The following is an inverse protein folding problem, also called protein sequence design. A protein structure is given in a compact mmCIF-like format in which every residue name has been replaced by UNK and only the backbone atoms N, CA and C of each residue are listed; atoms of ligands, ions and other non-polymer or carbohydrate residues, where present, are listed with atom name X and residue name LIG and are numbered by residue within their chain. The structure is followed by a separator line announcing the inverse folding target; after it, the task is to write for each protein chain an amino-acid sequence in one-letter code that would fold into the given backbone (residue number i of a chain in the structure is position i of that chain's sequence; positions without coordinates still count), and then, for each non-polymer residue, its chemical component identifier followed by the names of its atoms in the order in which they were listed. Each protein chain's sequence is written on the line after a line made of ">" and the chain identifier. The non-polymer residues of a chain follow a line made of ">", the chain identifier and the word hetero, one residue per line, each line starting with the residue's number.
data_IF_051390145954
#
_entry.id   IF_051390145954
#
_cell.length_a   1.000
_cell.length_b   1.000
_cell.length_c   1.000
_cell.angle_alpha   90.00
_cell.angle_beta   90.00
_cell.angle_gamma   90.00
#
_symmetry.space_group_name_H-M   'P 1'
#
loop_
_entity.id
_entity.type
_entity.pdbx_description
1 polymer ?
#
# COMPACT_ATOMS: atom_id res chain seq x y z
N UNK A 1 3.09 11.40 15.55
CA UNK A 1 3.12 11.97 14.33
C UNK A 1 3.57 10.99 13.12
N UNK A 2 4.39 10.05 13.41
CA UNK A 2 5.40 9.07 12.86
C UNK A 2 4.52 7.69 11.89
N UNK A 3 2.95 7.56 13.28
CA UNK A 3 2.37 6.42 13.36
C UNK A 3 1.39 6.45 12.02
N UNK A 4 0.77 8.07 11.34
CA UNK A 4 -0.19 8.24 10.46
C UNK A 4 1.16 8.15 9.06
N UNK A 5 1.86 8.17 9.24
CA UNK A 5 2.88 8.67 7.54
C UNK A 5 2.71 7.15 7.09
N UNK A 6 2.60 6.11 8.21
CA UNK A 6 2.85 4.60 7.87
C UNK A 6 1.30 3.89 7.06
N UNK A 7 0.33 4.87 7.63
CA UNK A 7 -0.83 4.49 7.24
C UNK A 7 -1.18 5.13 5.92
N UNK A 8 -0.33 6.05 5.41
CA UNK A 8 -0.81 6.36 3.99
C UNK A 8 -0.48 5.78 2.27
N UNK A 9 0.32 4.45 3.29
CA UNK A 9 0.35 3.27 2.05
C UNK A 9 -0.58 2.70 2.10
N UNK A 10 -1.90 2.61 2.66
CA UNK A 10 -2.93 2.16 2.42
C UNK A 10 -3.88 2.79 1.70
N UNK A 11 -3.62 3.93 1.12
CA UNK A 11 -5.07 4.72 0.63
C UNK A 11 -5.01 4.18 -0.77
N UNK A 12 -4.11 4.02 -1.67
CA UNK A 12 -4.68 2.98 -3.09
C UNK A 12 -4.69 1.89 -3.11
N UNK A 13 -4.80 1.34 -1.93
CA UNK A 13 -4.55 -0.39 -1.55
C UNK A 13 -6.06 -0.62 -1.53
N UNK A 14 -6.26 -2.05 -2.15
CA UNK A 14 -8.02 -2.85 -2.47
C UNK A 14 -8.08 -4.12 -0.89
N UNK A 15 -8.76 -3.72 -0.23
CA UNK A 15 -8.88 -5.03 1.17
C UNK A 15 -10.36 -5.67 1.05
N UNK A 16 -10.15 -6.90 1.13
CA UNK A 16 -11.42 -7.78 1.12
C UNK A 16 -11.54 -8.06 2.60
N UNK A 17 -12.82 -8.03 3.19
CA UNK A 17 -13.51 -7.98 3.93
C UNK A 17 -14.32 -9.24 3.92
N UNK A 18 -14.53 -9.86 4.88
CA UNK A 18 -15.26 -10.96 5.34
C UNK A 18 -15.77 -11.16 6.93
N UNK A 19 -17.07 -10.95 7.05
CA UNK A 19 -17.90 -10.86 8.23
C UNK A 19 -19.74 -10.95 7.95
N UNK A 20 -20.16 -12.01 8.28
CA UNK A 20 -21.20 -12.65 8.23
C UNK A 20 -22.33 -11.37 8.84
N UNK A 21 -22.12 -11.09 9.58
CA UNK A 21 -22.94 -9.63 10.69
C UNK A 21 -22.92 -8.84 9.85
N UNK A 22 -24.21 -8.19 9.31
CA UNK A 22 -24.14 -7.04 8.47
C UNK A 22 -24.15 -5.79 9.10
N UNK A 23 -23.94 -5.45 10.34
CA UNK A 23 -23.96 -4.65 10.90
C UNK A 23 -22.42 -4.49 11.51
N UNK A 24 -21.81 -5.85 11.43
CA UNK A 24 -20.87 -5.79 12.02
C UNK A 24 -20.22 -5.46 10.63
N UNK A 25 -20.06 -5.90 9.92
CA UNK A 25 -19.15 -5.57 8.70
C UNK A 25 -19.39 -4.70 8.14
N UNK A 26 -20.88 -3.83 8.19
CA UNK A 26 -20.56 -2.37 7.51
C UNK A 26 -20.12 -1.80 8.78
N UNK A 27 -19.69 -1.58 9.66
CA UNK A 27 -18.78 -0.78 10.77
C UNK A 27 -17.41 -1.06 10.17
N UNK A 28 -17.11 -2.50 10.20
CA UNK A 28 -15.54 -2.85 9.78
C UNK A 28 -15.51 -2.12 8.85
N UNK A 29 -16.07 -2.28 7.57
CA UNK A 29 -15.75 -1.77 6.33
C UNK A 29 -15.96 -0.02 6.01
N UNK A 30 -16.39 0.51 7.23
CA UNK A 30 -16.51 1.81 7.19
C UNK A 30 -15.45 2.36 7.61
N UNK A 31 -15.29 1.86 8.97
CA UNK A 31 -13.68 1.90 9.58
C UNK A 31 -12.38 1.37 8.57
N UNK A 32 -12.51 1.08 7.41
CA UNK A 32 -11.12 0.31 6.65
C UNK A 32 -11.50 1.33 5.34
N UNK A 33 -12.18 2.13 5.24
CA UNK A 33 -12.80 3.01 4.14
C UNK A 33 -11.93 4.17 4.52
N UNK A 34 -11.59 4.30 5.95
CA UNK A 34 -11.10 5.87 6.34
C UNK A 34 -9.26 5.56 5.88
N UNK A 35 -8.80 4.46 5.18
CA UNK A 35 -7.66 3.97 5.53
C UNK A 35 -7.18 3.49 3.90
N UNK A 36 -8.37 2.77 2.92
CA UNK A 36 -7.88 2.20 2.16
C UNK A 36 -8.63 2.66 0.89
N UNK A 37 -8.28 2.64 -0.23
CA UNK A 37 -8.79 3.26 -1.52
C UNK A 37 -9.72 2.19 -2.15
N UNK A 38 -9.71 1.27 -1.58
CA UNK A 38 -11.30 0.63 -1.62
C UNK A 38 -11.24 -0.80 -0.96
N UNK A 39 -12.56 -0.74 -0.76
CA UNK A 39 -12.81 -1.69 0.16
C UNK A 39 -14.15 -2.61 -0.21
N UNK A 40 -14.02 -3.95 -0.01
CA UNK A 40 -14.68 -5.29 -0.66
C UNK A 40 -15.31 -5.91 0.54
N UNK A 41 -16.79 -6.34 0.99
CA UNK A 41 -17.01 -6.65 1.87
C UNK A 41 -18.18 -7.94 1.53
N UNK A 42 -17.78 -9.11 1.67
CA UNK A 42 -18.33 -10.56 1.83
C UNK A 42 -19.05 -10.73 3.17
N UNK A 43 -20.14 -11.70 3.30
CA UNK A 43 -20.49 -12.13 4.39
C UNK A 43 -20.70 -13.99 4.29
N UNK A 44 -19.68 -14.39 3.82
CA UNK A 44 -19.41 -16.01 3.46
C UNK A 44 -18.02 -16.80 2.79
N UNK A 45 -17.28 -17.56 3.46
CA UNK A 45 -16.58 -18.02 3.46
C UNK A 45 -16.27 -18.10 1.63
N UNK A 46 -17.12 -18.63 1.21
CA UNK A 46 -16.56 -19.23 -0.44
C UNK A 46 -17.17 -18.37 -0.90
N UNK A 47 -17.96 -17.13 -1.17
CA UNK A 47 -17.68 -16.32 -1.54
C UNK A 47 -16.25 -15.31 -1.10
N UNK A 48 -15.85 -15.17 -0.09
CA UNK A 48 -14.68 -14.64 0.35
C UNK A 48 -13.18 -15.63 -0.56
N UNK A 49 -13.42 -16.74 -0.78
CA UNK A 49 -12.49 -17.68 -1.53
C UNK A 49 -12.80 -16.96 -3.02
N UNK A 50 -13.21 -17.28 -3.35
CA UNK A 50 -13.88 -16.82 -4.76
C UNK A 50 -13.19 -15.43 -5.91
N UNK A 51 -13.73 -14.58 -4.42
CA UNK A 51 -13.15 -12.94 -4.41
C UNK A 51 -11.34 -12.65 -4.63
N UNK A 52 -11.16 -13.49 -3.58
CA UNK A 52 -9.98 -14.03 -3.04
C UNK A 52 -9.37 -14.13 -4.07
N UNK A 53 -9.17 -15.08 -4.86
CA UNK A 53 -8.51 -16.22 -6.22
C UNK A 53 -9.02 -15.33 -7.28
N UNK A 54 -10.12 -14.91 -7.45
CA UNK A 54 -10.64 -13.96 -9.11
C UNK A 54 -10.12 -12.40 -8.99
N UNK A 55 -9.94 -11.79 -7.89
CA UNK A 55 -9.67 -10.43 -7.50
C UNK A 55 -8.36 -9.93 -7.37
N UNK A 56 -7.82 -8.79 -7.56
CA UNK A 56 -6.43 -8.37 -7.25
C UNK A 56 -6.57 -7.94 -5.34
N UNK A 57 -6.33 -8.18 -4.75
CA UNK A 57 -6.46 -7.52 -2.97
C UNK A 57 -5.35 -7.29 -2.29
N UNK A 58 -4.96 -6.32 -1.84
CA UNK A 58 -3.77 -5.62 -1.50
C UNK A 58 -3.62 -6.79 0.03
N UNK A 59 -4.72 -6.74 1.19
CA UNK A 59 -4.75 -6.87 2.42
C UNK A 59 -6.35 -7.57 2.11
N UNK A 60 -6.11 -8.72 3.25
CA UNK A 60 -7.94 -9.22 3.82
C UNK A 60 -7.76 -9.53 5.26
N UNK A 61 -8.94 -8.96 5.45
CA UNK A 61 -9.61 -8.55 7.16
C UNK A 61 -10.87 -9.65 7.11
N UNK A 62 -10.58 -10.94 7.82
CA UNK A 62 -11.28 -12.06 8.23
C UNK A 62 -12.04 -12.10 9.34
N UNK A 63 -13.15 -12.39 9.29
CA UNK A 63 -13.72 -13.21 10.79
C UNK A 63 -13.53 -15.00 10.54
N UNK A 64 -13.60 -15.93 11.91
CA UNK A 64 -13.83 -17.15 11.40
C UNK A 64 -14.67 -17.28 11.33
N UNK A 65 -15.74 -17.05 12.16
CA UNK A 65 -17.27 -17.51 12.40
C UNK A 65 -17.95 -17.12 11.28
N UNK A 66 -17.99 -17.92 10.30
CA UNK A 66 -18.83 -16.87 9.47
C UNK A 66 -19.03 -18.77 8.58
N UNK A 67 -20.43 -18.67 7.73
CA UNK A 67 -21.11 -19.71 7.13
C UNK A 67 -20.03 -20.13 5.77
N UNK A 68 -20.57 -21.97 5.62
CA UNK A 68 -19.91 -22.30 5.03
C UNK A 68 -18.85 -22.26 4.82
N UNK A 69 -17.71 -21.83 4.74
CA UNK A 69 -16.31 -22.27 5.27
C UNK A 69 -15.74 -20.92 5.91
N UNK A 70 -15.08 -21.58 7.43
CA UNK A 70 -14.33 -21.05 8.15
C UNK A 70 -13.56 -19.88 7.83
N UNK A 71 -12.91 -18.92 8.35
CA UNK A 71 -11.95 -17.99 7.74
C UNK A 71 -10.50 -18.33 7.75
N UNK A 72 -10.07 -19.26 8.75
CA UNK A 72 -9.12 -19.62 8.48
C UNK A 72 -8.69 -20.84 7.80
N UNK A 73 -9.94 -21.46 7.22
CA UNK A 73 -9.69 -22.54 5.85
C UNK A 73 -9.97 -21.81 4.70
N UNK A 74 -10.43 -20.89 4.66
CA UNK A 74 -10.17 -19.89 3.29
C UNK A 74 -8.59 -19.27 3.36
N UNK A 75 -8.40 -19.17 4.54
CA UNK A 75 -6.50 -18.53 4.64
C UNK A 75 -5.91 -19.59 3.90
N UNK A 76 -6.09 -21.07 4.71
CA UNK A 76 -5.19 -21.94 3.97
C UNK A 76 -5.41 -22.26 2.60
N UNK A 77 -7.00 -22.26 2.17
CA UNK A 77 -6.76 -22.14 0.50
C UNK A 77 -5.77 -21.21 -0.28
N UNK A 78 -6.20 -19.97 0.69
CA UNK A 78 -5.35 -18.90 -0.29
C UNK A 78 -3.79 -19.25 -0.63
N UNK A 79 -3.85 -19.67 1.14
CA UNK A 79 -1.77 -19.64 0.78
C UNK A 79 -1.53 -20.97 -0.08
N UNK A 80 -2.19 -22.04 0.41
CA UNK A 80 -2.05 -22.57 -0.47
C UNK A 80 -1.80 -22.49 -2.59
N UNK A 81 -2.91 -21.27 -2.62
CA UNK A 81 -3.16 -20.92 -4.06
C UNK A 81 -1.56 -19.73 -4.23
N UNK A 82 -0.91 -20.10 -3.23
CA UNK A 82 0.41 -19.09 -3.55
C UNK A 82 -0.03 -17.38 -3.04
N UNK A 83 -1.09 -17.54 -2.85
CA UNK A 83 -1.47 -15.73 -1.82
C UNK A 83 -0.94 -15.16 -0.97
N UNK A 84 0.60 -14.52 -1.11
CA UNK A 84 0.85 -14.08 0.32
C UNK A 84 0.71 -12.47 0.73
N UNK A 85 -1.03 -11.99 0.08
CA UNK A 85 -1.10 -10.46 0.63
C UNK A 85 -0.85 -10.91 2.26
N UNK A 86 -0.45 -9.74 3.43
CA UNK A 86 -1.43 -8.77 4.67
C UNK A 86 -2.60 -10.21 4.67
N UNK A 87 -2.91 -10.68 6.11
CA UNK A 87 -4.02 -11.43 6.45
C UNK A 87 -4.15 -10.93 7.60
N UNK A 88 -5.46 -10.24 8.01
CA UNK A 88 -5.59 -9.93 9.74
C UNK A 88 -7.00 -10.95 9.87
N UNK A 89 -7.09 -11.81 11.05
CA UNK A 89 -8.22 -12.37 11.74
C UNK A 89 -8.80 -11.29 12.74
N UNK A 90 -9.85 -11.01 12.15
CA UNK A 90 -10.75 -10.32 13.81
C UNK A 90 -11.78 -11.57 13.86
N UNK A 91 -11.30 -12.19 15.64
CA UNK A 91 -12.48 -13.35 15.94
C UNK A 91 -12.68 -12.82 17.68
N UNK A 92 -13.75 -13.59 17.71
CA UNK A 92 -14.49 -13.94 19.25
C UNK A 92 -13.39 -14.99 19.72
N UNK A 93 -12.93 -15.82 18.79
CA UNK A 93 -12.40 -17.18 19.04
C UNK A 93 -10.84 -17.04 19.83
N UNK A 94 -10.50 -17.37 21.30
CA UNK A 94 -9.79 -16.95 21.92
C UNK A 94 -8.47 -18.42 22.37
N UNK A 95 -9.17 -19.37 21.80
CA UNK A 95 -9.04 -20.38 22.29
C UNK A 95 -7.25 -20.81 21.41
N UNK A 96 -6.30 -21.48 22.10
CA UNK A 96 -5.22 -21.67 21.38
C UNK A 96 -4.83 -22.63 20.49
N UNK A 97 -6.07 -23.36 19.95
CA UNK A 97 -5.95 -23.75 18.98
C UNK A 97 -5.93 -22.91 17.82
N UNK A 98 -6.87 -22.12 17.54
CA UNK A 98 -6.78 -21.00 16.35
C UNK A 98 -6.06 -20.24 16.17
N UNK A 99 -5.11 -19.75 17.51
CA UNK A 99 -3.95 -19.11 17.33
C UNK A 99 -2.87 -19.95 16.96
N UNK A 100 -2.65 -21.18 16.90
CA UNK A 100 -1.69 -21.71 16.21
C UNK A 100 -1.68 -21.99 15.10
N UNK A 101 -3.42 -22.31 14.45
CA UNK A 101 -3.36 -22.33 13.46
C UNK A 101 -3.32 -21.36 12.86
N UNK A 102 -3.17 -19.74 12.89
CA UNK A 102 -3.22 -18.79 12.46
C UNK A 102 -1.90 -18.50 12.83
N UNK A 103 -0.83 -18.62 13.19
CA UNK A 103 0.79 -18.80 13.29
C UNK A 103 1.32 -19.62 12.08
N UNK A 104 0.57 -21.22 11.89
CA UNK A 104 1.16 -21.87 10.79
C UNK A 104 0.53 -21.05 9.29
N UNK A 105 -0.40 -20.39 9.15
CA UNK A 105 -0.74 -19.88 7.86
C UNK A 105 -0.07 -18.42 7.85
N UNK A 106 0.52 -18.44 8.50
CA UNK A 106 1.65 -16.61 8.20
C UNK A 106 0.68 -15.40 8.90
N UNK A 107 -0.19 -15.87 8.93
CA UNK A 107 -1.29 -14.09 8.98
C UNK A 107 -0.27 -12.89 9.77
N UNK A 108 -0.83 -11.87 9.60
CA UNK A 108 -0.07 -10.82 9.54
C UNK A 108 -0.51 -10.77 10.92
N UNK A 109 -1.73 -10.41 11.52
CA UNK A 109 -1.86 -10.05 12.48
C UNK A 109 -3.65 -10.98 12.89
N UNK A 110 -3.48 -11.40 14.34
CA UNK A 110 -4.93 -11.83 15.47
C UNK A 110 -5.47 -11.19 15.81
N UNK A 111 -6.48 -10.33 15.56
CA UNK A 111 -7.05 -9.04 16.55
C UNK A 111 -8.47 -9.83 17.62
N UNK A 112 -8.49 -10.25 18.47
CA UNK A 112 -9.38 -10.40 19.52
C UNK A 112 -10.77 -9.22 19.45
N UNK A 113 -11.97 -10.27 19.51
CA UNK A 113 -12.82 -9.06 19.48
C UNK A 113 -13.32 -9.22 21.28
N UNK A 114 -13.79 -7.90 21.68
CA UNK A 114 -13.75 -7.14 20.96
C UNK A 114 -12.34 -6.07 21.14
N UNK A 115 -12.32 -5.26 20.14
CA UNK A 115 -10.99 -4.69 20.38
C UNK A 115 -11.43 -2.62 20.21
N UNK A 116 -10.19 -2.38 20.83
CA UNK A 116 -10.36 -0.55 21.09
C UNK A 116 -9.45 0.01 19.28
N UNK A 117 -9.94 1.10 19.36
CA UNK A 117 -9.07 1.95 18.37
C UNK A 117 -7.76 2.12 18.27
N UNK A 118 -6.81 1.96 19.29
CA UNK A 118 -5.44 2.08 19.35
C UNK A 118 -4.89 0.02 18.87
N UNK A 119 -5.87 -0.76 19.30
CA UNK A 119 -5.49 -2.11 18.83
C UNK A 119 -5.55 -2.18 17.01
N UNK A 120 -6.60 -1.74 16.98
CA UNK A 120 -7.30 -1.67 15.06
C UNK A 120 -6.26 -0.96 14.55
N UNK A 121 -5.82 0.48 14.56
CA UNK A 121 -4.59 1.46 14.09
C UNK A 121 -3.26 0.67 14.28
N UNK A 122 -2.95 -0.27 15.57
CA UNK A 122 -1.62 -1.17 15.51
C UNK A 122 -1.87 -1.67 14.56
N UNK A 123 -2.94 -2.67 14.71
CA UNK A 123 -3.12 -3.85 13.06
C UNK A 123 -2.79 -3.35 11.81
N UNK A 124 -3.89 -2.15 11.62
CA UNK A 124 -3.11 -1.62 9.96
C UNK A 124 -1.76 -1.39 9.93
N UNK A 125 -0.99 -0.39 10.77
CA UNK A 125 0.47 -0.24 10.81
C UNK A 125 1.26 -2.00 10.33
N UNK A 126 1.12 -2.71 11.02
CA UNK A 126 1.67 -3.80 10.82
C UNK A 126 1.39 -4.59 9.71
N UNK A 127 0.05 -4.49 8.46
CA UNK A 127 -0.59 -4.54 7.59
C UNK A 127 0.38 -3.58 6.74
N UNK A 128 0.78 -2.76 6.78
CA UNK A 128 1.28 -1.11 6.03
C UNK A 128 2.66 -1.72 6.20
N UNK A 129 3.33 -1.67 7.12
CA UNK A 129 4.73 -2.64 7.11
C UNK A 129 4.83 -3.61 6.83
N UNK A 130 4.07 -4.72 6.41
CA UNK A 130 3.94 -6.09 5.90
C UNK A 130 3.79 -5.50 4.06
N UNK A 131 2.74 -4.89 3.61
CA UNK A 131 3.17 -4.72 2.27
C UNK A 131 4.83 -3.47 2.15
N UNK A 132 5.18 -2.66 3.10
CA UNK A 132 5.82 -1.99 2.59
C UNK A 132 7.24 -3.33 2.18
N UNK A 133 7.33 -4.12 2.84
CA UNK A 133 8.44 -4.98 3.09
C UNK A 133 8.15 -5.64 1.72
N UNK A 134 7.26 -6.29 1.33
CA UNK A 134 6.78 -7.06 -0.09
C UNK A 134 6.83 -6.34 -1.32
N UNK A 135 6.89 -5.00 -1.19
CA UNK A 135 6.57 -4.57 -2.45
C UNK A 135 7.40 -4.49 -3.53
N UNK A 136 7.64 -4.87 -4.31
CA UNK A 136 8.42 -5.17 -5.74
C UNK A 136 9.59 -3.85 -5.86
N UNK A 137 10.58 -3.85 -5.90
CA UNK A 137 11.39 -3.36 -6.41
C UNK A 137 11.69 -2.66 -7.61
N UNK A 138 10.58 -1.43 -8.42
CA UNK A 138 11.12 -1.55 -9.45
C UNK A 138 11.81 -0.92 -10.27
N UNK A 139 12.64 -1.53 -11.10
CA UNK A 139 13.85 -1.43 -11.94
C UNK A 139 13.67 -0.17 -13.00
N UNK A 140 13.73 0.92 -13.18
CA UNK A 140 14.03 2.38 -14.05
C UNK A 140 14.75 1.89 -15.23
N UNK A 141 15.81 1.93 -14.87
CA UNK A 141 17.17 0.89 -15.97
C UNK A 141 17.96 -0.08 -15.47
N UNK A 142 18.82 -0.45 -16.29
CA UNK A 142 20.01 -1.23 -15.34
C UNK A 142 20.47 -0.99 -14.35
N UNK A 143 20.78 0.69 -14.22
CA UNK A 143 21.22 0.67 -13.04
C UNK A 143 20.63 1.49 -12.07
N UNK A 144 19.31 1.53 -11.62
CA UNK A 144 18.56 2.46 -11.62
C UNK A 144 17.24 2.08 -10.93
N UNK A 145 17.00 1.68 -9.71
CA UNK A 145 16.23 0.61 -9.11
C UNK A 145 15.12 1.78 -8.11
N UNK A 146 14.10 1.85 -7.84
CA UNK A 146 13.19 2.40 -7.02
C UNK A 146 12.19 1.72 -6.27
N UNK A 147 12.29 1.67 -4.57
CA UNK A 147 11.34 1.12 -4.12
C UNK A 147 9.95 2.09 -3.71
N UNK A 148 9.07 1.69 -4.27
CA UNK A 148 8.44 2.66 -3.95
C UNK A 148 7.49 2.75 -2.57
N UNK A 149 7.57 1.82 -1.31
CA UNK A 149 7.21 1.64 -0.28
C UNK A 149 8.03 2.48 0.58
N UNK A 150 9.47 1.87 0.46
CA UNK A 150 10.61 2.81 1.39
C UNK A 150 10.83 4.14 1.13
N UNK A 151 10.79 4.41 -0.01
CA UNK A 151 11.16 5.74 -0.79
C UNK A 151 12.17 5.89 -1.09
N UNK A 152 13.08 4.14 -1.16
CA UNK A 152 14.39 4.83 -1.61
C UNK A 152 14.79 4.25 -3.21
N UNK A 153 15.42 5.11 -3.87
CA UNK A 153 16.68 4.55 -5.01
C UNK A 153 17.84 4.08 -4.53
N UNK A 154 17.79 3.07 -5.48
CA UNK A 154 19.06 2.28 -5.50
C UNK A 154 19.95 2.67 -7.13
N UNK A 155 21.11 3.04 -6.56
CA UNK A 155 21.54 3.40 -7.64
C UNK A 155 22.95 2.53 -8.04
N UNK A 156 22.82 1.49 -8.95
CA UNK A 156 23.96 0.23 -8.41
C UNK A 156 23.90 -0.23 -7.33
N UNK A 157 24.61 -0.67 -6.18
CA UNK A 157 24.37 -0.73 -5.37
C UNK A 157 24.60 0.09 -3.73
N UNK A 158 24.50 1.76 -4.21
CA UNK A 158 24.15 2.22 -3.11
C UNK A 158 22.89 2.80 -2.93
N UNK A 159 22.02 2.48 -1.70
CA UNK A 159 21.02 3.00 -1.75
C UNK A 159 20.69 4.84 -0.96
N UNK A 160 19.96 5.50 -1.87
CA UNK A 160 19.77 6.58 -0.95
C UNK A 160 17.78 6.83 -1.17
N UNK A 161 17.75 7.97 0.55
CA UNK A 161 16.52 7.64 0.91
C UNK A 161 15.95 9.22 -0.03
N UNK A 162 14.77 8.88 -0.55
CA UNK A 162 14.02 10.16 -1.40
C UNK A 162 13.38 10.82 -0.08
N UNK A 163 13.04 12.49 0.02
CA UNK A 163 12.14 13.31 0.49
C UNK A 163 10.90 12.83 0.61
N UNK A 164 10.00 13.00 0.72
CA UNK A 164 8.28 13.33 0.67
C UNK A 164 8.33 13.99 -0.88
N UNK A 165 8.62 14.80 -0.84
CA UNK A 165 8.55 15.70 -2.35
C UNK A 165 9.57 15.19 -3.35
N UNK A 166 10.76 15.13 -3.06
CA UNK A 166 11.60 13.79 -4.27
C UNK A 166 10.80 12.41 -4.69
N UNK A 167 10.37 11.88 -3.63
CA UNK A 167 9.41 10.69 -4.11
C UNK A 167 8.23 10.87 -4.38
N UNK A 168 7.50 11.94 -4.00
CA UNK A 168 6.37 12.41 -5.24
C UNK A 168 6.53 13.07 -6.78
N UNK A 169 7.56 14.11 -6.79
CA UNK A 169 7.78 14.06 -8.25
C UNK A 169 8.34 12.63 -8.87
N UNK A 170 9.20 11.92 -8.45
CA UNK A 170 9.71 10.86 -8.80
C UNK A 170 8.71 9.88 -9.67
N UNK A 171 7.52 9.40 -8.56
CA UNK A 171 6.21 8.45 -9.02
C UNK A 171 5.84 9.70 -10.36
N UNK A 172 5.37 10.66 -9.99
CA UNK A 172 4.64 11.44 -11.24
C UNK A 172 5.53 11.52 -12.00
N UNK A 173 6.92 11.31 -12.55
CA UNK A 173 7.62 11.08 -13.75
C UNK A 173 7.50 9.83 -14.16
N UNK A 174 7.73 8.48 -13.01
CA UNK A 174 7.60 6.89 -13.84
C UNK A 174 6.26 6.89 -14.20
N UNK A 175 4.95 7.40 -13.56
CA UNK A 175 4.03 7.98 -14.32
C UNK A 175 3.57 7.88 -16.00
N UNK A 176 4.33 8.85 -16.10
CA UNK A 176 4.67 9.62 -17.52
C UNK A 176 6.14 9.65 -17.80
N UNK A 177 6.42 8.28 -18.16
CA UNK A 177 7.87 8.11 -18.74
C UNK A 177 7.77 8.06 -20.67
N UNK A 178 8.95 9.11 -21.24
CA UNK A 178 8.89 9.48 -21.97
C UNK A 178 7.88 10.74 -22.44
N UNK A 179 7.26 11.19 -21.69
CA UNK A 179 6.26 12.23 -21.46
C UNK A 179 6.71 13.41 -21.67
N UNK A 180 6.89 14.77 -22.11
CA UNK A 180 6.81 16.25 -21.52
C UNK A 180 5.61 16.60 -20.26
N UNK A 181 6.57 16.11 -19.11
CA UNK A 181 5.86 16.70 -17.80
C UNK A 181 6.21 18.47 -17.99
N UNK A 182 4.48 19.31 -18.10
CA UNK A 182 4.75 20.49 -17.85
C UNK A 182 4.94 21.47 -16.20
N UNK A 183 5.71 22.69 -16.34
CA UNK A 183 5.72 23.43 -15.06
C UNK A 183 4.27 23.08 -14.10
N UNK A 184 2.76 23.75 -15.25
CA UNK A 184 1.26 23.64 -14.61
C UNK A 184 1.29 22.54 -14.28
N UNK A 185 1.43 21.16 -14.92
CA UNK A 185 1.10 19.90 -14.73
C UNK A 185 1.51 19.52 -13.07
N UNK A 186 3.10 19.87 -12.98
CA UNK A 186 3.32 19.90 -12.06
C UNK A 186 3.59 20.56 -10.55
N UNK A 187 2.67 21.37 -11.00
CA UNK A 187 1.89 22.65 -9.47
C UNK A 187 1.01 21.80 -9.46
N UNK A 188 -0.11 21.58 -10.11
CA UNK A 188 -1.27 21.31 -9.57
C UNK A 188 -1.01 19.30 -9.16
N UNK A 189 -0.15 18.67 -9.31
CA UNK A 189 0.04 17.61 -8.88
C UNK A 189 0.70 18.10 -7.42
N UNK A 190 1.92 18.16 -7.53
CA UNK A 190 2.60 18.61 -5.90
C UNK A 190 2.05 19.74 -5.25
N UNK A 191 1.27 20.38 -5.11
CA UNK A 191 0.35 21.37 -4.17
C UNK A 191 -1.10 21.51 -4.56
N UNK A 192 -1.62 21.41 -3.60
CA UNK A 192 -3.07 21.29 -3.81
C UNK A 192 -3.82 22.34 -3.65
N UNK A 193 -2.80 23.31 -2.84
CA UNK A 193 -3.77 24.71 -1.83
C UNK A 193 -2.65 25.69 -2.40
N UNK A 194 -1.76 25.71 -2.03
CA UNK A 194 0.02 26.73 -2.43
C UNK A 194 -0.07 26.97 -3.70
N UNK A 195 0.59 28.35 -4.24
CA UNK A 195 0.79 28.91 -5.48
C UNK A 195 2.28 28.71 -5.44
N UNK A 196 3.43 27.76 -5.61
CA UNK A 196 4.63 27.00 -5.24
C UNK A 196 5.38 28.17 -7.08
N UNK A 197 6.49 28.66 -6.33
CA UNK A 197 6.97 28.94 -7.47
C UNK A 197 7.53 28.35 -8.31
N UNK A 198 8.32 28.45 -9.38
CA UNK A 198 8.99 27.69 -10.60
C UNK A 198 10.53 27.27 -9.96
N UNK A 199 11.16 28.24 -9.21
CA UNK A 199 12.19 27.73 -8.12
C UNK A 199 11.90 26.82 -6.84
N UNK A 200 10.99 26.09 -6.93
CA UNK A 200 10.65 25.23 -5.20
C UNK A 200 10.76 23.83 -6.68
N UNK A 201 9.71 23.98 -7.23
CA UNK A 201 10.24 22.50 -8.33
C UNK A 201 11.44 22.42 -9.05
N UNK A 202 12.49 23.82 -9.41
CA UNK A 202 13.81 23.58 -9.79
C UNK A 202 14.87 23.06 -8.57
N UNK A 203 14.57 23.49 -7.15
CA UNK A 203 14.97 22.52 -6.40
C UNK A 203 15.10 21.34 -6.00
N UNK A 204 13.98 20.87 -6.14
CA UNK A 204 13.34 19.30 -5.94
C UNK A 204 13.89 18.62 -7.02
N UNK A 205 13.81 19.03 -8.26
CA UNK A 205 14.32 18.77 -9.26
C UNK A 205 15.74 18.30 -9.06
N UNK A 206 16.92 19.24 -8.64
CA UNK A 206 18.01 19.51 -8.35
C UNK A 206 18.54 18.01 -7.65
N UNK A 207 17.58 18.32 -6.76
CA UNK A 207 17.91 17.24 -5.37
C UNK A 207 17.70 15.71 -6.36
N UNK A 208 16.72 15.94 -7.16
CA UNK A 208 16.53 14.43 -7.65
C UNK A 208 17.57 14.29 -8.48
N UNK A 209 18.06 15.03 -9.12
CA UNK A 209 19.00 14.88 -10.41
C UNK A 209 20.38 14.40 -9.72
N UNK A 210 20.90 15.02 -8.61
CA UNK A 210 21.91 14.47 -7.64
C UNK A 210 21.83 13.18 -6.99
N UNK A 211 20.53 12.48 -6.67
CA UNK A 211 20.36 11.38 -6.48
C UNK A 211 20.38 10.22 -7.62
N UNK A 212 19.90 10.75 -8.81
CA UNK A 212 19.46 9.02 -9.26
C UNK A 212 20.41 9.58 -10.70
N UNK A 213 21.22 11.07 -11.04
CA UNK A 213 21.76 11.01 -12.19
C UNK A 213 21.03 12.29 -12.86
N UNK A 214 21.90 12.92 -13.79
CA UNK A 214 21.77 14.68 -14.29
C UNK A 214 20.67 13.79 -15.69
N UNK A 215 21.20 12.92 -16.02
CA UNK A 215 20.58 12.58 -17.67
C UNK A 215 19.01 12.09 -17.78
N UNK A 216 18.61 11.71 -16.66
CA UNK A 216 17.21 10.51 -16.65
C UNK A 216 16.41 11.79 -16.35
N UNK A 217 16.34 13.19 -16.17
CA UNK A 217 15.37 14.24 -16.08
C UNK A 217 16.04 15.42 -16.88
N UNK A 218 15.16 15.59 -18.08
CA UNK A 218 15.95 16.65 -19.33
C UNK A 218 15.20 17.98 -18.89
N UNK A 219 15.65 19.01 -19.12
CA UNK A 219 14.81 20.33 -19.00
C UNK A 219 14.43 20.42 -20.21
N UNK A 220 13.36 20.79 -20.56
CA UNK A 220 12.41 20.94 -21.57
C UNK A 220 12.40 23.06 -21.95
N UNK A 221 13.19 24.01 -22.13
CA UNK A 221 13.29 25.35 -21.34
C UNK A 221 11.53 26.20 -21.80
N UNK A 222 11.55 26.40 -21.20
CA UNK A 222 10.70 27.42 -20.72
C UNK A 222 8.69 26.57 -20.87
N UNK A 223 9.26 25.36 -21.00
CA UNK A 223 7.63 24.28 -21.03
C UNK A 223 7.54 23.09 -19.53
N UNK A 224 8.93 22.36 -19.18
CA UNK A 224 9.02 21.75 -18.24
C UNK A 224 10.16 20.68 -18.21
N UNK A 225 9.77 19.66 -18.02
CA UNK A 225 10.62 18.43 -18.13
C UNK A 225 9.86 17.54 -18.32
N UNK A 226 11.50 16.18 -18.84
CA UNK A 226 11.11 15.02 -19.34
C UNK A 226 12.05 14.15 -18.91
N UNK A 227 11.45 13.38 -18.41
CA UNK A 227 12.10 11.92 -17.43
C UNK A 227 12.28 11.16 -18.62
N UNK A 228 13.07 10.61 -19.12
CA UNK A 228 13.71 9.36 -19.77
C UNK A 228 14.63 7.91 -19.54
N UNK A 229 13.91 7.05 -19.41
CA UNK A 229 14.46 6.02 -19.24
C UNK A 229 14.71 5.01 -20.36
#
# INVERSE_FOLDING_TARGET
>A
MQDYELLDVLSNKRVLCLEDEPGILKNITESLQLFFGEVVGVKDGLEALDEAMSGSYDALVFDIGVPHMDGLEVVKKIRAAGISVPIVILSSHTEQEYLWRAVELKITRYLPKPYDKNAFIKTLQDVAAELINHAPIFSISSELKYDFAKKIIYVKDSACHLSKSESKLLEYFLARKNQTVTYEQLFDYMWEFEQPSKEAIKAIVKELRRKIGKDVIKNLYAVGYLFEV
#
